data_IF_780620151053
#
_entry.id   IF_780620151053
#
_cell.length_a   1.000
_cell.length_b   1.000
_cell.length_c   1.000
_cell.angle_alpha   90.00
_cell.angle_beta   90.00
_cell.angle_gamma   90.00
#
_symmetry.space_group_name_H-M   'P 1'
#
loop_
_entity.id
_entity.type
_entity.pdbx_description
1 polymer ?
#
# COMPACT_ATOMS: atom_id res chain seq x y z
N UNK A 1 5.46 1.37 -21.59
CA UNK A 1 5.86 1.25 -20.04
C UNK A 1 7.40 1.48 -19.88
N UNK A 2 8.10 2.28 -20.96
CA UNK A 2 9.27 2.44 -20.63
C UNK A 2 9.70 3.53 -19.40
N UNK A 3 8.86 4.80 -19.45
CA UNK A 3 9.05 6.10 -18.57
C UNK A 3 8.33 5.54 -16.95
N UNK A 4 8.02 4.02 -16.42
CA UNK A 4 7.58 3.31 -15.38
C UNK A 4 8.94 3.53 -14.78
N UNK A 5 9.52 2.69 -15.60
CA UNK A 5 10.67 1.83 -14.94
C UNK A 5 11.94 2.68 -14.74
N UNK A 6 11.90 3.88 -15.54
CA UNK A 6 13.02 4.71 -15.26
C UNK A 6 13.43 6.13 -14.07
N UNK A 7 11.85 6.27 -13.61
CA UNK A 7 11.58 7.88 -13.22
C UNK A 7 10.75 7.60 -12.22
N UNK A 8 10.29 6.37 -11.42
CA UNK A 8 9.68 6.46 -10.46
C UNK A 8 10.60 6.19 -9.35
N UNK A 9 10.83 6.57 -8.01
CA UNK A 9 11.06 6.31 -6.79
C UNK A 9 10.51 4.80 -5.91
N UNK A 10 11.42 3.85 -6.06
CA UNK A 10 11.32 2.94 -5.30
C UNK A 10 10.49 2.58 -4.06
N UNK A 11 10.01 4.07 -3.77
CA UNK A 11 8.99 4.13 -2.54
C UNK A 11 7.80 3.81 -2.74
N UNK A 12 6.93 2.88 -2.44
CA UNK A 12 5.21 2.76 -2.64
C UNK A 12 5.00 2.76 -1.30
N UNK A 13 3.53 3.35 -1.41
CA UNK A 13 2.78 3.58 -0.12
C UNK A 13 1.29 3.10 -0.53
N UNK A 14 0.91 2.05 0.48
CA UNK A 14 -0.48 1.49 0.28
C UNK A 14 -1.24 1.82 1.35
N UNK A 15 -2.68 2.25 0.89
CA UNK A 15 -3.83 2.51 1.90
C UNK A 15 -4.94 1.64 1.32
N UNK A 16 -6.07 2.01 2.32
CA UNK A 16 -6.98 1.39 2.26
C UNK A 16 -8.08 2.66 2.59
N UNK A 17 -9.17 2.94 1.57
CA UNK A 17 -10.33 3.69 2.23
C UNK A 17 -11.37 3.50 2.55
N UNK A 18 -12.54 3.06 3.17
CA UNK A 18 -13.84 3.47 3.26
C UNK A 18 -14.32 3.78 1.79
N UNK A 19 -15.22 3.37 0.83
CA UNK A 19 -16.08 4.24 0.20
C UNK A 19 -17.23 4.40 0.97
N UNK A 20 -17.84 5.81 0.59
CA UNK A 20 -18.81 6.58 0.96
C UNK A 20 -20.52 5.86 -0.15
N UNK A 21 -20.13 4.75 -0.78
CA UNK A 21 -21.86 4.44 -1.57
C UNK A 21 -22.61 3.76 -1.12
N UNK A 22 -23.70 3.51 -1.76
CA UNK A 22 -24.96 2.84 -1.39
C UNK A 22 -23.99 1.54 -1.27
N UNK A 23 -23.15 1.14 -2.07
CA UNK A 23 -22.15 -0.67 -2.00
C UNK A 23 -21.25 0.43 -0.54
N UNK A 24 -21.36 -0.37 0.33
CA UNK A 24 -20.02 -1.04 1.10
C UNK A 24 -18.60 -1.37 0.76
N UNK A 25 -17.88 -0.88 0.84
CA UNK A 25 -16.92 -1.09 0.34
C UNK A 25 -15.27 -1.05 1.17
N UNK A 26 -14.08 -0.91 0.59
CA UNK A 26 -13.00 -0.52 1.00
C UNK A 26 -11.98 -0.03 -0.65
N UNK A 27 -12.01 1.03 -1.45
CA UNK A 27 -10.67 1.19 -1.95
C UNK A 27 -9.25 1.06 -1.50
N UNK A 28 -8.72 -0.11 -2.21
CA UNK A 28 -6.82 -0.13 -1.74
C UNK A 28 -6.54 0.79 -2.57
N UNK A 29 -5.34 1.26 -2.33
CA UNK A 29 -4.63 2.23 -2.83
C UNK A 29 -3.24 1.97 -3.08
N UNK A 30 -2.13 2.09 -4.35
CA UNK A 30 -0.57 2.39 -4.28
C UNK A 30 -0.97 3.07 -4.84
N UNK A 31 0.58 4.13 -4.36
CA UNK A 31 0.85 5.01 -4.85
C UNK A 31 2.77 5.38 -4.55
N UNK A 32 3.24 6.43 -5.61
CA UNK A 32 4.62 6.19 -5.50
C UNK A 32 4.91 7.72 -5.75
N UNK A 33 6.35 8.48 -5.39
CA UNK A 33 6.58 9.53 -6.00
C UNK A 33 7.01 9.31 -7.32
N UNK A 34 6.64 10.09 -8.74
CA UNK A 34 7.84 10.13 -9.76
C UNK A 34 9.19 11.21 -9.67
N UNK A 35 9.69 11.61 -10.39
CA UNK A 35 11.25 12.23 -10.86
C UNK A 35 10.83 13.53 -9.86
N UNK A 36 9.27 14.32 -10.20
CA UNK A 36 8.72 15.41 -10.62
C UNK A 36 8.31 15.79 -8.48
N UNK A 37 8.71 14.63 -7.96
CA UNK A 37 8.28 14.59 -6.27
C UNK A 37 6.24 14.83 -6.15
N UNK A 38 5.60 14.40 -7.45
CA UNK A 38 4.10 14.61 -7.70
C UNK A 38 3.86 12.89 -7.22
N UNK A 39 2.74 12.92 -6.58
CA UNK A 39 1.78 11.86 -6.31
C UNK A 39 1.46 10.96 -7.52
N UNK A 40 1.91 9.78 -7.68
CA UNK A 40 1.38 8.78 -8.78
C UNK A 40 0.91 7.76 -8.44
N UNK A 41 -0.22 7.31 -8.78
CA UNK A 41 -0.98 6.32 -8.87
C UNK A 41 -0.51 5.05 -9.37
N UNK A 42 -0.36 3.88 -9.17
CA UNK A 42 0.34 3.02 -9.13
C UNK A 42 -0.47 1.98 -9.87
N UNK A 43 -1.39 1.31 -9.00
CA UNK A 43 -2.74 0.58 -8.94
C UNK A 43 -3.70 1.17 -7.57
N UNK A 44 -5.22 0.63 -8.11
CA UNK A 44 -5.85 0.45 -7.16
C UNK A 44 -6.92 -0.39 -7.29
N UNK A 45 -7.59 -1.09 -6.21
CA UNK A 45 -8.13 -2.08 -6.21
C UNK A 45 -9.48 -1.87 -5.33
N UNK A 46 -11.25 -2.40 -5.66
CA UNK A 46 -12.05 -2.29 -5.17
C UNK A 46 -12.28 -3.81 -4.31
N UNK A 47 -12.48 -3.77 -2.74
CA UNK A 47 -13.05 -4.69 -2.26
C UNK A 47 -14.22 -4.49 -1.28
N UNK A 48 -14.54 -5.57 -0.75
CA UNK A 48 -16.10 -5.91 0.00
C UNK A 48 -15.55 -5.41 1.41
N UNK A 49 -14.43 -5.97 2.24
CA UNK A 49 -13.60 -5.56 3.02
C UNK A 49 -12.13 -5.63 3.01
N UNK A 50 -11.45 -5.24 3.73
CA UNK A 50 -10.77 -4.74 3.98
C UNK A 50 -9.42 -5.83 4.68
N UNK A 51 -9.86 -7.32 4.19
CA UNK A 51 -9.49 -8.70 5.16
C UNK A 51 -8.07 -8.91 4.57
N UNK A 52 -7.53 -10.20 5.27
CA UNK A 52 -6.58 -10.96 4.56
C UNK A 52 -6.60 -10.97 3.40
N UNK A 53 -7.95 -11.65 2.45
CA UNK A 53 -8.03 -12.17 0.96
C UNK A 53 -7.62 -10.21 0.24
N UNK A 54 -8.39 -9.84 0.73
CA UNK A 54 -8.22 -8.41 -0.59
C UNK A 54 -7.02 -7.63 -0.39
N UNK A 55 -6.44 -7.92 0.73
CA UNK A 55 -4.97 -7.66 1.04
C UNK A 55 -3.89 -8.32 0.30
N UNK A 56 -4.33 -9.62 0.40
CA UNK A 56 -3.28 -10.63 -0.52
C UNK A 56 -3.53 -10.82 -2.12
N UNK A 57 -4.67 -10.35 -2.14
CA UNK A 57 -5.37 -10.51 -4.29
C UNK A 57 -4.47 -8.95 -4.33
N UNK A 58 -4.58 -8.26 -3.34
CA UNK A 58 -4.21 -6.71 -4.22
C UNK A 58 -2.80 -6.71 -4.46
N UNK A 59 -2.14 -6.94 -3.19
CA UNK A 59 -0.60 -6.98 -3.36
C UNK A 59 -0.27 -8.14 -4.55
N UNK A 60 -0.82 -9.40 -4.99
CA UNK A 60 -0.47 -10.18 -5.91
C UNK A 60 -0.48 -9.13 -7.39
N UNK A 61 -1.66 -8.27 -7.26
CA UNK A 61 -1.59 -7.82 -8.91
C UNK A 61 -0.76 -6.40 -8.35
N UNK A 62 -0.22 -5.71 -7.48
CA UNK A 62 0.67 -5.09 -7.33
C UNK A 62 2.26 -5.48 -7.66
N UNK A 63 2.35 -6.24 -7.15
CA UNK A 63 3.37 -7.20 -7.42
C UNK A 63 4.18 -7.77 -9.07
N UNK A 64 2.71 -7.65 -9.81
CA UNK A 64 2.74 -8.01 -11.48
C UNK A 64 3.32 -6.89 -12.07
N UNK A 65 3.05 -5.94 -11.59
CA UNK A 65 3.31 -4.45 -12.64
C UNK A 65 4.49 -3.63 -12.06
N UNK A 66 5.03 -4.56 -10.91
CA UNK A 66 6.65 -4.10 -10.56
C UNK A 66 7.55 -4.70 -10.95
N UNK A 67 8.72 -4.50 -12.02
CA UNK A 67 9.60 -4.84 -12.33
C UNK A 67 10.53 -5.57 -11.98
N UNK A 68 10.52 -5.01 -10.75
CA UNK A 68 11.88 -5.37 -9.58
C UNK A 68 11.26 -4.84 -8.01
N UNK A 69 10.77 -6.30 -7.89
CA UNK A 69 10.26 -6.01 -6.51
C UNK A 69 10.54 -6.18 -5.44
N UNK A 70 11.94 -6.88 -5.44
CA UNK A 70 13.06 -6.77 -3.89
C UNK A 70 13.49 -5.39 -4.44
N UNK A 71 13.44 -4.39 -4.79
CA UNK A 71 14.37 -3.51 -5.04
C UNK A 71 13.37 -2.11 -4.15
N UNK A 72 11.97 -2.61 -3.97
CA UNK A 72 10.98 -1.70 -3.50
C UNK A 72 10.98 -1.73 -1.95
N UNK A 73 10.84 -0.59 -1.21
CA UNK A 73 10.27 -0.39 -0.24
C UNK A 73 8.59 0.30 -0.08
N UNK A 74 7.75 -0.76 0.64
CA UNK A 74 6.63 -0.62 0.95
C UNK A 74 6.44 0.05 2.19
N UNK A 75 5.73 1.57 2.13
CA UNK A 75 4.77 1.93 3.77
C UNK A 75 3.70 1.62 3.59
N UNK A 76 3.45 0.99 4.98
CA UNK A 76 1.59 1.13 5.04
C UNK A 76 1.25 1.01 5.96
N UNK A 77 -0.01 1.40 6.44
CA UNK A 77 -0.90 1.00 7.62
C UNK A 77 0.05 -0.40 8.65
N UNK A 78 -0.71 -0.36 9.33
CA UNK A 78 -0.28 -1.50 10.55
C UNK A 78 -1.57 -2.53 10.63
N UNK A 79 -2.66 -2.54 9.41
CA UNK A 79 -4.05 -3.37 9.26
C UNK A 79 -3.12 -4.79 9.28
N UNK A 80 -3.72 -6.07 10.13
CA UNK A 80 -2.82 -7.00 9.81
C UNK A 80 -3.21 -7.77 9.06
N UNK A 81 -4.07 -7.99 7.91
CA UNK A 81 -4.44 -7.93 6.73
C UNK A 81 -3.25 -7.44 5.91
N UNK A 82 -2.50 -6.46 5.44
CA UNK A 82 -1.57 -5.87 4.90
C UNK A 82 -0.20 -7.21 5.20
N UNK A 83 -0.12 -6.50 6.34
CA UNK A 83 1.18 -7.34 7.72
C UNK A 83 1.33 -8.90 6.65
N UNK A 84 -0.10 -9.34 6.30
CA UNK A 84 -0.08 -11.09 6.18
C UNK A 84 0.48 -11.04 4.59
N UNK A 85 -0.33 -9.89 3.73
CA UNK A 85 -0.42 -10.11 2.21
C UNK A 85 1.54 -9.31 2.34
N UNK A 86 2.07 -8.67 2.95
CA UNK A 86 3.42 -8.27 2.98
C UNK A 86 4.33 -9.37 2.69
N UNK A 87 3.95 -10.39 3.99
CA UNK A 87 4.79 -11.17 4.34
C UNK A 87 4.56 -12.05 2.68
N UNK A 88 3.14 -12.73 2.91
CA UNK A 88 3.05 -13.83 1.35
C UNK A 88 3.46 -13.33 0.12
N UNK A 89 3.65 -12.04 -0.52
CA UNK A 89 3.84 -11.46 -1.49
C UNK A 89 4.83 -10.40 -1.78
N UNK A 90 5.70 -9.94 -0.76
CA UNK A 90 6.88 -9.33 -1.07
C UNK A 90 7.62 -9.32 0.24
N UNK A 91 7.86 -10.84 0.44
CA UNK A 91 8.61 -11.51 1.32
C UNK A 91 10.42 -10.56 1.31
N UNK A 92 10.85 -10.65 0.28
CA UNK A 92 11.98 -9.38 -0.35
C UNK A 92 12.33 -8.07 -0.35
N UNK A 93 11.18 -7.78 -0.26
CA UNK A 93 10.81 -6.27 -0.24
C UNK A 93 11.09 -5.62 1.44
N UNK A 94 11.72 -4.61 1.32
CA UNK A 94 11.81 -3.80 2.51
C UNK A 94 10.15 -2.74 2.72
N UNK A 95 9.66 -3.03 4.12
CA UNK A 95 8.33 -2.85 4.76
C UNK A 95 8.67 -1.97 5.70
N UNK A 96 7.86 -0.76 5.83
CA UNK A 96 7.81 0.45 6.61
C UNK A 96 6.52 1.00 7.01
N UNK A 97 6.86 1.04 8.50
CA UNK A 97 5.21 1.41 8.81
C UNK A 97 4.83 2.84 9.17
N UNK A 98 3.84 3.70 7.99
CA UNK A 98 3.06 4.65 8.35
C UNK A 98 3.63 5.75 9.28
N UNK A 99 4.62 6.29 9.61
CA UNK A 99 4.53 7.65 10.60
C UNK A 99 3.67 8.02 10.68
N UNK A 100 2.88 8.85 9.87
CA UNK A 100 1.76 9.21 10.29
C UNK A 100 0.84 8.60 11.27
N UNK A 101 0.27 7.27 10.43
CA UNK A 101 0.04 6.26 11.53
C UNK A 101 -0.51 5.83 12.49
N UNK A 102 1.32 5.69 12.64
CA UNK A 102 2.11 5.75 13.97
C UNK A 102 1.50 6.18 14.81
N UNK A 103 1.74 7.65 14.54
CA UNK A 103 1.87 9.06 15.50
C UNK A 103 0.08 8.99 16.33
N UNK A 104 -0.83 8.91 14.63
CA UNK A 104 -1.44 8.89 15.50
C UNK A 104 -2.45 7.65 15.98
N UNK A 105 -1.57 6.75 15.95
CA UNK A 105 -2.44 5.25 16.68
C UNK A 105 -1.82 5.75 18.15
N UNK A 106 -0.13 6.26 18.04
CA UNK A 106 -0.08 6.31 19.67
C UNK A 106 -0.39 7.34 20.31
N UNK A 107 -0.75 8.47 19.93
CA UNK A 107 -2.25 9.61 20.25
C UNK A 107 -3.34 9.16 20.68
N UNK A 108 -4.00 7.81 19.91
CA UNK A 108 -5.51 7.20 20.75
C UNK A 108 -4.81 6.37 21.81
N UNK A 109 -3.92 5.97 21.70
CA UNK A 109 -3.70 4.73 22.34
C UNK A 109 -3.18 4.99 24.00
N UNK A 110 -2.02 5.88 23.67
CA UNK A 110 -1.35 6.89 25.30
C UNK A 110 -1.88 8.42 25.58
N UNK A 111 -3.24 8.31 25.18
CA UNK A 111 -4.09 9.82 25.96
C UNK A 111 -3.66 9.59 27.66
N UNK A 112 -2.98 10.59 27.72
CA UNK A 112 -2.91 11.05 29.01
C UNK A 112 -4.47 10.94 29.56
#
# INVERSE_FOLDING_TARGET
MKGFNTVIRLVIAVDATHLKSKTKGDLLVAVCKNGNEMIYPLAFGFANFKNIKSWTWFLTQLREVILHPELVMIVSDRHTGISNGMRAKFADAAHGVCAYHLAKNLKQHCRK
#
